data_IF_595365639392
#
_entry.id   IF_595365639392
#
_cell.length_a   1.000
_cell.length_b   1.000
_cell.length_c   1.000
_cell.angle_alpha   90.00
_cell.angle_beta   90.00
_cell.angle_gamma   90.00
#
_symmetry.space_group_name_H-M   'P 1'
#
loop_
_entity.id
_entity.type
_entity.pdbx_description
1 polymer ?
#
# COMPACT_ATOMS: atom_id res chain seq x y z
N UNK A 1 21.59 -6.46 -22.38
CA UNK A 1 19.55 -6.73 -22.69
C UNK A 1 19.11 -6.28 -21.70
N UNK A 2 18.13 -5.52 -21.73
CA UNK A 2 16.94 -4.12 -20.56
C UNK A 2 15.66 -5.41 -20.56
N UNK A 3 16.14 -5.85 -19.45
CA UNK A 3 14.77 -6.78 -18.95
C UNK A 3 13.30 -6.46 -19.03
N UNK A 4 12.74 -5.25 -19.48
CA UNK A 4 11.85 -4.63 -19.96
C UNK A 4 11.28 -5.08 -21.29
N UNK A 5 12.17 -5.51 -22.58
CA UNK A 5 12.09 -5.55 -23.88
C UNK A 5 10.59 -6.73 -24.27
N UNK A 6 10.40 -7.97 -23.18
CA UNK A 6 9.53 -8.55 -23.53
C UNK A 6 8.04 -8.32 -23.11
N UNK A 7 7.83 -7.43 -24.39
CA UNK A 7 5.92 -6.87 -23.62
C UNK A 7 5.21 -7.93 -23.88
N UNK A 8 4.87 -8.68 -24.43
CA UNK A 8 4.08 -9.78 -24.28
C UNK A 8 3.93 -10.73 -23.41
N UNK A 9 5.25 -11.33 -22.72
CA UNK A 9 5.00 -11.93 -21.41
C UNK A 9 4.72 -10.88 -20.18
N UNK A 10 5.07 -9.16 -20.63
CA UNK A 10 4.54 -8.55 -19.90
C UNK A 10 3.18 -8.45 -18.92
N UNK A 11 2.77 -8.50 -20.70
CA UNK A 11 1.17 -8.25 -20.48
C UNK A 11 0.75 -9.52 -20.32
N UNK A 12 0.74 -10.90 -20.36
CA UNK A 12 0.39 -11.95 -19.82
C UNK A 12 0.54 -11.75 -18.37
N UNK A 13 1.70 -11.63 -17.98
CA UNK A 13 1.96 -10.90 -15.90
C UNK A 13 1.41 -10.59 -15.33
N UNK A 14 0.32 -9.37 -16.21
CA UNK A 14 -0.57 -8.24 -15.44
C UNK A 14 -1.91 -8.58 -15.86
N UNK A 15 -1.91 -9.32 -16.58
CA UNK A 15 -3.99 -10.03 -17.35
C UNK A 15 -4.09 -10.60 -15.93
N UNK A 16 -3.43 -11.64 -14.74
CA UNK A 16 -3.61 -12.32 -14.01
C UNK A 16 -3.62 -10.86 -12.52
N UNK A 17 -3.12 -9.80 -12.51
CA UNK A 17 -3.60 -8.70 -11.72
C UNK A 17 -4.76 -7.86 -11.14
N UNK A 18 -5.46 -8.42 -10.27
CA UNK A 18 -6.82 -7.60 -9.92
C UNK A 18 -6.72 -6.13 -10.25
N UNK A 19 -5.71 -5.47 -10.03
CA UNK A 19 -5.85 -3.99 -10.15
C UNK A 19 -5.07 -3.66 -11.21
N UNK A 20 -3.65 -3.84 -11.86
CA UNK A 20 -3.40 -3.35 -12.75
C UNK A 20 -4.29 -4.08 -14.32
N UNK A 21 -4.35 -5.70 -14.03
CA UNK A 21 -4.91 -6.24 -15.23
C UNK A 21 -6.42 -5.46 -15.76
N UNK A 22 -7.28 -5.43 -15.23
CA UNK A 22 -8.33 -4.78 -15.88
C UNK A 22 -7.90 -2.81 -15.77
N UNK A 23 -7.00 -2.01 -15.19
CA UNK A 23 -6.70 -1.16 -15.31
C UNK A 23 -6.29 -0.93 -17.08
N UNK A 24 -5.46 -1.62 -17.42
CA UNK A 24 -5.36 -1.65 -18.75
C UNK A 24 -6.26 -1.77 -20.14
N UNK A 25 -7.65 -1.66 -19.44
CA UNK A 25 -8.60 -1.27 -20.35
C UNK A 25 -8.62 0.05 -20.64
N UNK A 26 -8.04 0.80 -19.66
CA UNK A 26 -8.59 2.17 -19.95
C UNK A 26 -7.31 3.06 -19.57
N UNK A 27 -5.85 2.30 -19.59
CA UNK A 27 -4.86 2.81 -19.45
C UNK A 27 -3.40 2.57 -20.49
N UNK A 28 -2.66 2.67 -20.87
CA UNK A 28 -1.39 2.20 -21.19
C UNK A 28 -0.76 1.89 -20.13
N UNK A 29 0.30 0.77 -20.72
CA UNK A 29 1.18 0.11 -19.90
C UNK A 29 1.97 1.28 -19.77
N UNK A 30 2.55 2.41 -20.09
CA UNK A 30 3.32 3.76 -19.76
C UNK A 30 2.53 4.00 -18.46
N UNK A 31 1.33 4.90 -18.51
CA UNK A 31 0.70 4.99 -17.80
C UNK A 31 0.48 4.32 -16.06
N UNK A 32 0.76 2.92 -16.46
CA UNK A 32 0.24 2.03 -15.21
C UNK A 32 1.69 1.76 -14.49
N UNK A 33 2.63 1.86 -15.37
CA UNK A 33 3.70 1.48 -14.61
C UNK A 33 4.34 2.96 -13.82
N UNK A 34 4.09 4.36 -14.42
CA UNK A 34 3.83 5.49 -13.63
C UNK A 34 3.02 5.44 -12.05
N UNK A 35 1.70 4.49 -12.81
CA UNK A 35 0.97 4.21 -11.08
C UNK A 35 1.64 3.14 -10.17
N UNK A 36 2.92 2.68 -10.74
CA UNK A 36 3.67 1.71 -9.46
C UNK A 36 3.65 0.29 -10.44
N UNK A 37 3.33 0.05 -11.16
CA UNK A 37 3.40 -1.03 -11.95
C UNK A 37 4.99 -1.21 -12.41
N UNK A 38 5.62 -2.37 -11.34
CA UNK A 38 6.55 -3.35 -11.42
C UNK A 38 6.88 -4.08 -12.69
N UNK A 39 7.77 -4.92 -13.45
CA UNK A 39 7.97 -5.71 -14.27
C UNK A 39 7.89 -6.89 -13.11
N UNK A 40 8.09 -8.17 -13.49
CA UNK A 40 7.84 -9.35 -13.09
C UNK A 40 8.62 -9.61 -12.34
N UNK A 41 7.99 -10.04 -10.96
CA UNK A 41 8.89 -10.88 -10.05
C UNK A 41 9.83 -12.15 -10.03
N UNK A 42 10.96 -12.32 -9.01
CA UNK A 42 11.81 -13.41 -8.98
C UNK A 42 10.41 -14.56 -8.70
N UNK A 43 10.83 -15.76 -9.16
CA UNK A 43 9.90 -16.64 -9.18
C UNK A 43 10.08 -17.01 -7.65
N UNK A 44 10.73 -16.94 -6.66
CA UNK A 44 10.33 -17.01 -5.41
C UNK A 44 9.32 -16.16 -4.74
N UNK A 45 8.97 -15.13 -5.32
CA UNK A 45 8.61 -13.93 -4.84
C UNK A 45 6.73 -14.43 -5.34
N UNK A 46 7.00 -14.52 -6.63
CA UNK A 46 5.70 -15.62 -6.89
C UNK A 46 5.40 -16.46 -6.26
N UNK A 47 6.18 -17.29 -5.77
CA UNK A 47 5.43 -18.51 -5.04
C UNK A 47 5.28 -18.20 -3.61
N UNK A 48 5.97 -17.45 -3.11
CA UNK A 48 5.85 -16.77 -1.40
C UNK A 48 4.77 -15.62 -1.89
N UNK A 49 4.15 -14.82 -2.94
CA UNK A 49 3.21 -14.26 -2.65
C UNK A 49 1.58 -15.65 -3.25
N UNK A 50 1.60 -16.65 -3.79
CA UNK A 50 0.85 -17.47 -4.51
C UNK A 50 0.39 -18.36 -3.44
N UNK A 51 1.51 -18.74 -2.41
CA UNK A 51 1.34 -20.01 -1.13
C UNK A 51 2.44 -19.15 -0.07
N UNK A 52 1.47 -18.07 0.31
CA UNK A 52 2.13 -17.55 1.76
C UNK A 52 2.37 -18.28 2.68
N UNK A 53 1.16 -19.26 3.21
CA UNK A 53 1.20 -20.63 4.45
C UNK A 53 2.78 -21.28 4.26
N UNK A 54 3.27 -21.77 2.88
CA UNK A 54 4.88 -21.99 2.61
C UNK A 54 5.54 -21.32 3.15
N UNK A 55 5.67 -20.12 3.74
CA UNK A 55 6.77 -19.34 3.68
C UNK A 55 6.39 -18.56 5.48
N UNK A 56 6.39 -19.39 6.31
CA UNK A 56 5.54 -18.66 7.62
C UNK A 56 6.61 -17.36 7.88
N UNK A 57 7.99 -17.32 8.10
CA UNK A 57 8.85 -16.09 8.55
C UNK A 57 8.36 -14.75 7.73
N UNK A 58 7.58 -15.13 6.73
CA UNK A 58 7.08 -13.29 6.03
C UNK A 58 5.50 -13.36 6.39
N UNK A 59 5.20 -14.71 7.19
CA UNK A 59 3.35 -13.88 7.06
C UNK A 59 2.75 -12.93 8.00
N UNK A 60 2.04 -12.18 8.13
CA UNK A 60 1.27 -11.64 8.92
C UNK A 60 0.93 -11.94 9.77
N UNK A 61 0.87 -11.19 11.22
CA UNK A 61 0.80 -12.21 12.48
C UNK A 61 -0.63 -12.10 12.42
N UNK A 62 -1.12 -12.12 11.58
CA UNK A 62 -2.53 -13.03 11.58
C UNK A 62 -2.95 -14.19 12.52
N UNK A 63 -2.88 -14.40 13.89
CA UNK A 63 -3.05 -15.44 14.73
C UNK A 63 -4.39 -15.75 14.83
N UNK A 64 -4.68 -17.32 14.25
CA UNK A 64 -5.92 -17.75 14.72
C UNK A 64 -6.73 -18.14 15.85
N UNK A 65 -5.74 -17.80 17.17
CA UNK A 65 -5.50 -17.76 18.66
C UNK A 65 -6.17 -16.40 19.36
N UNK A 66 -5.83 -15.48 18.56
CA UNK A 66 -6.07 -14.20 18.99
C UNK A 66 -7.21 -13.29 19.31
N UNK A 67 -7.76 -12.68 19.58
CA UNK A 67 -8.89 -11.85 19.91
C UNK A 67 -9.04 -11.37 18.58
N UNK A 68 -7.71 -10.72 18.15
CA UNK A 68 -7.86 -9.95 16.43
C UNK A 68 -8.36 -10.95 15.72
N UNK A 69 -8.02 -11.89 15.16
CA UNK A 69 -8.43 -12.79 14.22
C UNK A 69 -9.91 -13.35 14.49
N UNK A 70 -10.89 -13.62 16.04
CA UNK A 70 -11.87 -13.26 15.94
C UNK A 70 -12.88 -12.27 15.62
N UNK A 71 -12.11 -11.32 15.96
CA UNK A 71 -13.00 -10.27 15.47
C UNK A 71 -12.79 -9.86 13.66
N UNK A 72 -11.88 -10.15 13.42
CA UNK A 72 -11.87 -10.13 11.67
C UNK A 72 -12.72 -11.24 11.20
N UNK A 73 -12.93 -12.22 11.61
CA UNK A 73 -13.73 -13.71 11.32
C UNK A 73 -14.98 -13.02 11.43
N UNK A 74 -15.79 -12.49 12.63
CA UNK A 74 -16.84 -12.14 12.66
C UNK A 74 -17.38 -10.53 12.02
N UNK A 75 -16.70 -10.11 11.97
CA UNK A 75 -16.57 -8.65 10.64
C UNK A 75 -16.98 -8.70 9.35
N UNK A 76 -15.88 -10.65 9.13
CA UNK A 76 -16.05 -10.41 7.91
C UNK A 76 -17.52 -11.34 7.80
N UNK A 77 -18.14 -12.57 8.51
CA UNK A 77 -19.21 -13.08 8.22
C UNK A 77 -20.42 -11.61 7.96
N UNK A 78 -20.34 -10.58 8.60
CA UNK A 78 -21.22 -9.44 8.62
C UNK A 78 -21.37 -8.65 7.12
N UNK A 79 -20.28 -8.87 6.05
CA UNK A 79 -20.03 -8.78 5.05
C UNK A 79 -19.36 -6.56 4.94
N UNK A 80 -18.96 -6.59 5.89
CA UNK A 80 -18.30 -5.20 5.87
C UNK A 80 -17.32 -4.56 6.51
N UNK A 81 -16.50 -5.81 6.26
CA UNK A 81 -15.00 -5.54 6.71
C UNK A 81 -13.89 -5.33 6.00
N UNK A 82 -13.17 -4.44 6.64
CA UNK A 82 -11.90 -3.86 5.82
C UNK A 82 -10.69 -3.89 6.26
N UNK A 83 -9.82 -3.85 5.44
CA UNK A 83 -8.07 -4.29 5.91
C UNK A 83 -7.74 -3.03 4.69
N UNK A 84 -6.84 -2.05 5.71
CA UNK A 84 -6.60 -0.96 4.96
C UNK A 84 -4.58 -1.83 5.09
N UNK A 85 -3.98 -1.43 3.70
CA UNK A 85 -3.08 -1.31 3.19
C UNK A 85 -2.20 -0.19 2.82
N UNK A 86 -1.21 -0.11 3.42
CA UNK A 86 -0.23 1.43 3.34
C UNK A 86 1.38 0.37 2.80
N UNK A 87 1.76 0.84 1.03
CA UNK A 87 3.06 0.51 1.57
C UNK A 87 3.92 1.38 0.82
N UNK A 88 5.33 1.47 1.99
CA UNK A 88 6.17 2.38 1.76
C UNK A 88 7.66 1.63 1.62
N UNK A 89 8.38 2.80 1.05
CA UNK A 89 10.19 2.71 1.95
C UNK A 89 10.28 2.68 3.19
N UNK A 90 9.60 3.40 4.39
CA UNK A 90 9.54 3.93 6.17
C UNK A 90 10.79 3.83 6.27
N UNK A 91 11.80 4.94 5.40
CA UNK A 91 13.03 5.29 5.53
C UNK A 91 13.51 6.65 6.27
N UNK A 92 12.96 6.81 7.25
CA UNK A 92 12.16 6.04 8.50
C UNK A 92 11.16 6.56 8.34
N UNK A 93 10.24 5.18 9.21
CA UNK A 93 8.81 5.38 9.70
C UNK A 93 8.81 6.58 10.58
N UNK A 94 7.35 7.05 10.67
CA UNK A 94 7.74 8.46 11.26
C UNK A 94 5.43 8.85 11.96
N UNK A 95 5.76 9.64 12.42
CA UNK A 95 3.94 10.17 12.51
C UNK A 95 3.10 10.21 11.73
N UNK A 96 4.02 10.58 10.58
CA UNK A 96 2.74 11.14 9.58
C UNK A 96 2.43 9.97 8.96
N UNK A 97 3.09 8.81 8.82
CA UNK A 97 2.73 7.48 8.21
C UNK A 97 1.61 6.72 9.03
N UNK A 98 1.62 6.65 10.45
CA UNK A 98 0.70 6.39 11.00
C UNK A 98 -0.78 7.18 10.84
N UNK A 99 -0.48 8.90 10.80
CA UNK A 99 -1.77 9.29 10.42
C UNK A 99 -2.73 9.60 9.49
N UNK A 100 -1.16 9.41 8.49
CA UNK A 100 -2.06 8.72 6.66
C UNK A 100 -2.59 7.65 7.33
N UNK A 101 -2.36 6.61 7.55
CA UNK A 101 -3.44 5.00 7.81
C UNK A 101 -4.74 5.53 8.72
N UNK A 102 -4.24 6.27 9.91
CA UNK A 102 -5.74 6.69 10.68
C UNK A 102 -6.96 7.77 10.23
N UNK A 103 -6.13 8.52 9.26
CA UNK A 103 -6.77 9.26 8.14
C UNK A 103 -8.23 8.35 7.41
N UNK A 104 -7.02 7.55 6.98
CA UNK A 104 -8.03 6.65 5.92
C UNK A 104 -8.94 5.74 6.63
N UNK A 105 -8.84 5.04 7.97
CA UNK A 105 -9.48 4.88 8.83
C UNK A 105 -11.07 4.89 9.24
N UNK A 106 -10.57 6.24 9.26
CA UNK A 106 -12.15 7.12 9.41
C UNK A 106 -12.09 7.19 8.21
N UNK A 107 -11.94 7.84 7.45
CA UNK A 107 -12.90 7.58 5.97
C UNK A 107 -13.84 6.44 5.59
N UNK A 108 -12.41 5.41 5.78
CA UNK A 108 -13.38 4.00 5.51
C UNK A 108 -14.77 3.65 6.91
N UNK A 109 -14.62 4.04 7.88
CA UNK A 109 -15.43 4.13 8.45
C UNK A 109 -16.87 4.67 8.15
N UNK A 110 -16.94 5.71 7.55
CA UNK A 110 -17.78 6.74 7.33
C UNK A 110 -18.54 6.58 6.26
N UNK A 111 -17.84 5.50 5.67
CA UNK A 111 -18.33 4.72 4.56
C UNK A 111 -19.56 3.30 4.77
N UNK A 112 -19.01 3.09 6.24
CA UNK A 112 -19.74 1.80 6.77
C UNK A 112 -19.31 0.78 6.50
N UNK A 113 -18.04 0.86 6.68
CA UNK A 113 -17.01 -0.63 6.75
C UNK A 113 -16.30 -0.16 7.86
N UNK A 114 -16.17 -1.84 8.25
CA UNK A 114 -15.31 -2.06 9.65
C UNK A 114 -14.16 -2.14 9.61
N UNK A 115 -13.05 -1.41 9.62
CA UNK A 115 -11.69 -1.54 9.40
C UNK A 115 -11.68 -2.43 10.90
N UNK A 116 -10.74 -4.05 10.30
CA UNK A 116 -9.83 -5.13 11.20
C UNK A 116 -8.95 -5.46 11.12
N UNK A 117 -8.20 -4.67 10.40
CA UNK A 117 -6.54 -4.11 10.56
C UNK A 117 -6.03 -3.41 9.83
N UNK A 118 -5.21 -2.99 9.79
CA UNK A 118 -4.56 -1.58 9.18
C UNK A 118 -2.71 -1.70 8.83
N UNK A 119 -2.03 -2.72 8.06
CA UNK A 119 -1.38 -3.25 7.00
C UNK A 119 0.05 -2.38 7.02
N UNK A 120 0.91 -2.42 7.13
CA UNK A 120 1.80 -1.39 6.56
C UNK A 120 3.20 -2.54 6.49
N UNK A 121 3.02 -2.28 4.87
CA UNK A 121 4.16 -3.08 3.70
C UNK A 121 5.26 -2.35 3.66
N UNK A 122 6.83 -2.81 4.15
CA UNK A 122 7.77 -2.37 4.02
C UNK A 122 8.26 -2.53 2.54
N UNK A 123 8.59 -1.94 1.82
CA UNK A 123 9.08 -1.94 0.55
C UNK A 123 10.53 -2.97 0.05
N UNK A 124 10.98 -3.11 -0.73
CA UNK A 124 12.21 -3.91 -1.15
C UNK A 124 13.40 -3.73 -0.62
N UNK A 125 14.34 -3.42 0.25
CA UNK A 125 15.50 -2.99 -0.03
C UNK A 125 15.78 -2.41 -1.52
N UNK A 126 15.97 -3.09 -2.88
CA UNK A 126 16.23 -2.75 -3.82
C UNK A 126 15.24 -0.88 -4.01
N UNK A 127 14.10 -1.43 -3.72
CA UNK A 127 13.17 -0.14 -4.23
C UNK A 127 13.59 0.79 -3.08
N UNK A 128 14.10 0.69 -1.71
CA UNK A 128 14.56 2.18 -1.09
C UNK A 128 15.83 2.22 -1.82
N UNK A 129 16.83 1.41 -2.15
CA UNK A 129 18.20 2.16 -2.51
C UNK A 129 17.80 2.73 -4.02
N UNK A 130 16.60 2.25 -5.20
CA UNK A 130 16.80 3.07 -5.75
C UNK A 130 15.69 4.19 -6.14
N UNK A 131 15.17 4.21 -5.01
CA UNK A 131 14.30 5.77 -4.68
C UNK A 131 15.15 6.78 -3.43
N UNK A 132 15.47 6.00 -2.63
CA UNK A 132 16.42 6.90 -1.58
C UNK A 132 17.75 7.34 -1.43
N UNK A 133 18.59 6.59 -2.28
CA UNK A 133 19.69 6.71 -1.95
C UNK A 133 20.47 7.63 -2.65
N UNK A 134 19.70 7.42 -4.27
CA UNK A 134 20.51 9.08 -5.21
C UNK A 134 20.08 10.07 -4.86
N UNK A 135 18.91 10.58 -3.45
CA UNK A 135 18.71 11.30 -2.92
C UNK A 135 19.74 11.38 -1.61
N UNK A 136 19.89 10.57 -1.00
CA UNK A 136 20.26 10.59 0.14
C UNK A 136 21.00 9.39 0.63
N UNK A 137 22.24 9.02 0.51
CA UNK A 137 23.42 7.93 -0.07
C UNK A 137 23.61 7.38 1.74
N UNK A 138 23.17 7.83 2.91
CA UNK A 138 23.17 7.52 4.30
C UNK A 138 21.85 6.97 4.89
N UNK A 139 21.14 7.23 3.86
CA UNK A 139 19.63 6.63 4.21
C UNK A 139 19.22 5.31 4.93
N UNK A 140 18.52 5.01 5.68
CA UNK A 140 18.77 3.46 6.43
C UNK A 140 18.12 2.67 4.87
N UNK A 141 18.62 1.53 4.81
CA UNK A 141 18.21 1.20 3.66
C UNK A 141 18.18 -0.55 4.43
N UNK A 142 18.77 -0.88 5.36
CA UNK A 142 18.77 -2.66 5.58
C UNK A 142 17.14 -2.29 6.39
N UNK A 143 16.81 -3.74 5.58
CA UNK A 143 15.14 -4.01 6.32
C UNK A 143 14.57 -4.21 7.71
N UNK A 144 16.19 -4.78 8.39
CA UNK A 144 15.87 -5.00 10.36
C UNK A 144 15.93 -3.61 10.95
N UNK A 145 17.06 -2.55 10.34
CA UNK A 145 16.97 -1.58 11.31
C UNK A 145 15.13 -0.74 10.57
N UNK A 146 15.10 -0.87 9.59
CA UNK A 146 13.71 0.16 9.40
C UNK A 146 12.34 -0.76 10.06
N UNK A 147 12.61 -1.95 10.25
CA UNK A 147 11.51 -2.53 10.76
C UNK A 147 11.52 -2.29 12.31
N UNK A 148 12.59 -2.32 13.03
CA UNK A 148 12.86 -1.93 13.96
C UNK A 148 12.73 -0.65 14.60
N UNK A 149 13.22 0.76 13.56
CA UNK A 149 12.44 1.85 13.58
C UNK A 149 10.96 2.03 13.22
N UNK A 150 10.41 1.79 12.58
CA UNK A 150 9.26 1.12 12.16
C UNK A 150 8.35 0.95 13.76
N UNK A 151 8.82 -0.78 14.30
CA UNK A 151 7.82 -0.95 15.33
C UNK A 151 7.90 0.10 16.60
N UNK A 152 8.66 0.84 16.69
CA UNK A 152 9.05 2.25 17.66
C UNK A 152 7.89 3.07 17.64
N UNK A 153 7.12 3.33 16.52
CA UNK A 153 6.47 4.32 16.19
C UNK A 153 4.84 3.80 15.46
N UNK A 154 4.89 2.64 15.51
CA UNK A 154 3.11 2.39 15.34
C UNK A 154 2.62 2.37 16.40
N UNK A 155 1.39 2.48 16.78
CA UNK A 155 0.66 2.06 17.72
C UNK A 155 0.17 0.57 17.60
N UNK A 156 -0.21 -0.01 18.29
CA UNK A 156 -0.95 -1.27 18.81
C UNK A 156 -2.47 -1.07 17.47
N UNK A 157 -2.79 0.21 17.84
CA UNK A 157 -4.17 0.20 17.24
C UNK A 157 -4.40 1.99 16.65
N UNK A 158 -5.28 2.41 15.33
CA UNK A 158 -5.50 3.20 15.19
C UNK A 158 -7.26 3.39 15.46
N UNK A 159 -6.94 4.67 16.12
CA UNK A 159 -8.79 5.53 16.16
C UNK A 159 -9.21 4.07 17.55
N UNK A 160 -8.76 3.89 18.33
CA UNK A 160 -8.64 2.75 19.12
C UNK A 160 -8.72 1.88 19.46
N UNK A 161 -9.53 1.14 17.70
CA UNK A 161 -9.85 0.80 17.54
C UNK A 161 -9.68 -0.78 16.68
N UNK A 162 -8.97 -0.18 15.23
CA UNK A 162 -8.18 -0.85 14.55
C UNK A 162 -6.97 -1.84 14.68
N UNK A 163 -6.47 -2.70 14.82
CA UNK A 163 -5.13 -3.25 15.03
C UNK A 163 -4.29 -3.20 13.88
N UNK A 164 -3.31 -2.31 14.22
CA UNK A 164 -2.05 -2.30 12.78
C UNK A 164 -0.85 -3.56 13.20
N UNK A 165 -0.69 -3.70 11.86
CA UNK A 165 0.49 -4.72 11.57
C UNK A 165 1.62 -4.06 11.00
N UNK A 166 3.02 -4.72 10.66
CA UNK A 166 3.91 -4.30 10.24
C UNK A 166 3.81 -5.51 9.37
N UNK A 167 4.31 -5.20 8.01
CA UNK A 167 4.33 -6.56 7.09
C UNK A 167 5.85 -6.43 6.02
N UNK A 168 6.66 -7.70 6.40
CA UNK A 168 8.22 -7.43 6.25
C UNK A 168 8.36 -8.21 5.08
N UNK A 169 7.13 -8.77 4.58
CA UNK A 169 7.46 -9.75 2.70
C UNK A 169 8.42 -9.24 2.65
N UNK A 170 8.10 -8.21 1.53
CA UNK A 170 8.37 -7.56 0.45
C UNK A 170 10.05 -6.81 0.44
N UNK A 171 10.22 -6.62 1.96
CA UNK A 171 11.54 -5.98 2.59
C UNK A 171 12.36 -7.78 2.61
N UNK A 172 11.52 -8.57 2.80
CA UNK A 172 12.32 -10.11 3.18
C UNK A 172 13.12 -10.88 2.05
N UNK A 173 12.51 -10.33 0.75
CA UNK A 173 13.17 -11.01 -0.75
C UNK A 173 13.80 -10.27 -1.26
N UNK A 174 14.79 -10.53 -1.55
CA UNK A 174 16.23 -9.97 -3.31
C UNK A 174 15.22 -9.75 -4.37
N UNK A 175 15.81 -9.16 -5.27
CA UNK A 175 15.17 -9.01 -7.39
C UNK A 175 14.37 -7.70 -7.03
N UNK A 176 14.49 -6.62 -6.89
CA UNK A 176 13.79 -5.57 -7.40
C UNK A 176 12.68 -4.56 -6.45
N UNK A 177 11.97 -3.73 -6.86
CA UNK A 177 11.26 -2.87 -7.01
C UNK A 177 9.97 -3.70 -7.36
N UNK A 178 8.82 -4.20 -6.65
CA UNK A 178 7.71 -5.03 -6.71
C UNK A 178 6.50 -3.62 -6.71
N UNK A 179 5.35 -3.97 -7.73
CA UNK A 179 4.29 -3.36 -7.55
C UNK A 179 3.73 -3.63 -5.98
N UNK A 180 2.81 -2.35 -5.23
CA UNK A 180 2.16 -2.47 -4.33
C UNK A 180 1.30 -3.65 -4.22
N UNK A 181 0.53 -4.07 -5.96
CA UNK A 181 -0.47 -5.07 -5.82
C UNK A 181 -0.23 -6.70 -5.41
N UNK A 182 1.29 -6.56 -5.33
CA UNK A 182 1.97 -8.05 -5.13
C UNK A 182 1.72 -7.98 -3.82
N UNK A 183 1.63 -6.80 -3.17
CA UNK A 183 1.58 -7.05 -1.30
C UNK A 183 0.46 -7.34 -1.43
N UNK A 184 -0.75 -6.38 -2.29
CA UNK A 184 -2.42 -6.96 -2.05
C UNK A 184 -2.89 -8.38 -2.36
N UNK A 185 -2.07 -8.94 -3.18
CA UNK A 185 -2.93 -10.33 -3.56
C UNK A 185 -1.82 -10.99 -2.54
N UNK A 186 -1.03 -11.17 -2.09
CA UNK A 186 -0.24 -12.09 -0.69
C UNK A 186 -1.02 -11.78 0.31
N UNK A 187 -1.48 -10.69 0.75
CA UNK A 187 -2.55 -10.34 1.76
C UNK A 187 -3.87 -11.00 2.13
N UNK A 188 -3.93 -10.86 0.57
CA UNK A 188 -5.55 -11.57 0.19
C UNK A 188 -5.76 -13.05 0.28
N UNK A 189 -4.56 -13.69 -0.19
CA UNK A 189 -4.16 -15.16 -0.14
C UNK A 189 -4.15 -15.45 1.25
N UNK A 190 -3.12 -14.41 1.91
CA UNK A 190 -3.28 -15.27 3.54
C UNK A 190 -3.96 -15.03 4.35
N UNK A 191 -5.19 -13.87 3.88
CA UNK A 191 -6.46 -13.89 4.66
C UNK A 191 -7.48 -15.17 4.45
N UNK A 192 -7.18 -15.55 3.32
CA UNK A 192 -7.82 -16.96 2.85
C UNK A 192 -7.91 -18.18 3.13
N UNK A 193 -6.04 -18.49 3.15
CA UNK A 193 -5.40 -19.31 3.89
C UNK A 193 -5.92 -19.65 5.79
N UNK A 194 -6.48 -18.53 6.03
CA UNK A 194 -6.42 -18.20 7.50
C UNK A 194 -8.30 -18.10 7.36
N UNK A 195 -9.31 -18.68 6.36
CA UNK A 195 -10.61 -18.44 6.18
C UNK A 195 -11.23 -16.98 6.43
N UNK A 196 -10.66 -16.06 6.32
CA UNK A 196 -10.93 -15.02 6.10
C UNK A 196 -11.53 -14.59 4.38
N UNK A 197 -12.83 -14.38 4.32
CA UNK A 197 -12.95 -14.51 2.63
C UNK A 197 -14.17 -13.61 2.05
N UNK A 198 -14.76 -12.62 3.15
CA UNK A 198 -15.82 -11.55 2.64
C UNK A 198 -14.91 -10.13 3.36
N UNK A 199 -14.03 -9.71 2.57
CA UNK A 199 -13.44 -8.39 3.62
C UNK A 199 -13.39 -7.36 1.64
N UNK A 200 -12.89 -6.36 2.62
CA UNK A 200 -12.58 -5.32 1.46
C UNK A 200 -11.06 -4.61 1.36
N UNK A 201 -10.33 -4.75 0.55
CA UNK A 201 -9.40 -4.36 0.82
C UNK A 201 -8.79 -3.11 0.28
N UNK A 202 -8.84 -1.46 0.92
CA UNK A 202 -8.09 -0.74 0.66
C UNK A 202 -6.72 -0.16 0.94
N UNK A 203 -6.56 0.29 -0.70
CA UNK A 203 -4.87 0.53 -0.70
C UNK A 203 -4.47 1.86 -0.08
N UNK A 204 -3.99 2.50 1.08
CA UNK A 204 -3.96 3.42 1.43
C UNK A 204 -2.80 4.31 0.81
N UNK A 205 -2.67 5.49 0.33
CA UNK A 205 -1.77 6.25 -0.25
C UNK A 205 -1.60 7.73 0.04
N UNK A 206 -0.75 8.78 -0.15
CA UNK A 206 -0.43 10.33 -0.07
C UNK A 206 -0.45 10.73 -1.59
N UNK A 207 -1.14 11.73 -1.50
CA UNK A 207 -0.98 12.81 -2.32
C UNK A 207 -0.08 12.45 -3.50
N UNK A 208 0.92 12.44 -2.91
CA UNK A 208 2.53 12.23 -3.37
C UNK A 208 3.17 10.78 -4.50
N UNK A 209 1.51 10.22 -4.31
CA UNK A 209 1.47 8.76 -4.97
C UNK A 209 0.47 8.88 -5.71
N UNK A 210 -0.57 9.88 -5.41
CA UNK A 210 -1.68 10.33 -6.57
C UNK A 210 -2.03 9.27 -7.80
N UNK A 211 -1.06 9.19 -8.66
CA UNK A 211 -0.82 8.36 -9.63
C UNK A 211 -1.59 6.93 -9.63
N UNK A 212 -1.00 6.54 -8.03
CA UNK A 212 -1.27 5.31 -8.11
C UNK A 212 -3.13 4.78 -8.21
N UNK A 213 -3.98 6.17 -8.07
CA UNK A 213 -5.11 6.24 -8.45
C UNK A 213 -5.57 5.08 -9.63
N UNK A 214 -4.86 5.27 -10.68
CA UNK A 214 -4.93 4.30 -11.85
C UNK A 214 -5.48 3.52 -11.97
N UNK A 215 -4.67 2.56 -10.84
CA UNK A 215 -4.90 0.97 -10.88
C UNK A 215 -6.52 0.50 -10.48
N UNK A 216 -7.12 1.92 -9.53
CA UNK A 216 -8.07 1.60 -9.37
C UNK A 216 -9.09 2.29 -9.85
N UNK A 217 -9.47 2.29 -11.00
CA UNK A 217 -9.90 3.01 -11.94
C UNK A 217 -11.12 2.32 -12.34
N UNK A 218 -11.10 0.85 -12.56
CA UNK A 218 -11.95 -0.20 -12.94
C UNK A 218 -12.51 -0.92 -12.33
N UNK A 219 -11.14 -1.78 -11.06
CA UNK A 219 -11.27 -2.82 -9.84
C UNK A 219 -11.00 -2.09 -8.72
N UNK A 220 -11.25 -2.63 -7.39
CA UNK A 220 -10.69 -2.85 -6.43
C UNK A 220 -11.08 -1.39 -5.36
N UNK A 221 -10.08 -0.86 -4.42
CA UNK A 221 -10.23 0.10 -3.35
C UNK A 221 -9.34 1.09 -3.22
N UNK A 222 -9.65 2.19 -2.80
CA UNK A 222 -8.01 3.21 -2.26
C UNK A 222 -8.65 4.10 -2.18
N UNK A 223 -7.64 4.52 -0.80
CA UNK A 223 -7.50 5.78 -0.22
C UNK A 223 -6.76 6.59 -0.62
N UNK A 224 -6.72 7.64 -1.68
CA UNK A 224 -5.90 8.94 -1.45
C UNK A 224 -5.33 10.42 -0.34
N UNK A 225 -4.66 9.98 0.69
CA UNK A 225 -4.74 10.80 1.22
C UNK A 225 -4.00 12.30 0.96
N UNK A 226 -4.66 13.68 0.98
CA UNK A 226 -4.13 14.75 0.58
C UNK A 226 -3.20 15.39 1.99
N UNK A 227 -2.15 16.23 1.39
CA UNK A 227 -1.00 16.47 2.52
C UNK A 227 -2.05 18.17 2.49
N UNK A 228 -1.61 18.55 3.88
CA UNK A 228 -1.76 20.27 4.23
C UNK A 228 -1.52 20.85 3.01
N UNK A 229 -2.57 22.14 2.58
CA UNK A 229 -1.89 23.05 1.56
C UNK A 229 -1.95 22.35 0.06
N UNK A 230 -2.30 21.07 -0.14
CA UNK A 230 -2.76 20.31 -1.64
C UNK A 230 -3.72 20.40 -1.93
N UNK A 231 -5.02 20.71 -1.16
CA UNK A 231 -6.16 21.19 -1.35
C UNK A 231 -6.85 21.63 -2.73
N UNK A 232 -6.30 22.60 -2.62
CA UNK A 232 -6.98 23.57 -3.23
C UNK A 232 -6.48 24.09 -5.10
N UNK A 233 -5.26 23.29 -5.34
CA UNK A 233 -4.72 23.43 -6.63
C UNK A 233 -5.22 22.54 -7.27
N UNK A 234 -5.43 23.27 -8.36
CA UNK A 234 -6.08 22.88 -9.93
C UNK A 234 -4.71 21.88 -10.52
N UNK A 235 -3.49 22.14 -9.81
CA UNK A 235 -1.90 21.43 -10.09
C UNK A 235 -1.71 20.15 -9.09
N UNK A 236 -2.45 20.18 -8.05
CA UNK A 236 -2.37 18.89 -7.17
C UNK A 236 -2.48 17.39 -7.90
N UNK A 237 -1.69 16.95 -7.98
CA UNK A 237 -1.62 15.06 -8.67
C UNK A 237 -2.79 14.46 -8.31
N UNK A 238 -3.54 14.57 -6.95
CA UNK A 238 -4.99 14.04 -6.94
C UNK A 238 -5.70 14.54 -7.76
N UNK A 239 -5.97 16.13 -7.90
CA UNK A 239 -7.14 16.90 -8.38
C UNK A 239 -6.94 16.43 -9.86
N UNK A 240 -5.86 16.12 -10.58
CA UNK A 240 -5.67 16.15 -11.82
C UNK A 240 -6.04 15.03 -12.18
N UNK A 241 -5.46 13.68 -11.26
CA UNK A 241 -6.16 12.01 -11.97
C UNK A 241 -7.70 12.19 -11.49
N UNK A 242 -8.01 12.83 -10.44
CA UNK A 242 -9.22 13.05 -10.40
C UNK A 242 -10.46 13.17 -11.43
N UNK A 243 -9.43 14.39 -12.22
CA UNK A 243 -10.31 14.95 -13.14
C UNK A 243 -10.61 13.86 -14.54
N UNK A 244 -9.45 12.82 -14.47
CA UNK A 244 -9.93 11.54 -16.06
C UNK A 244 -10.98 10.89 -15.63
N UNK A 245 -11.33 10.96 -17.31
CA UNK A 245 -12.45 10.79 -17.21
C UNK A 245 -13.27 9.13 -16.90
N UNK A 246 -12.33 8.04 -16.75
CA UNK A 246 -11.99 7.03 -16.13
C UNK A 246 -12.32 6.68 -14.62
N UNK A 247 -11.77 7.83 -14.15
CA UNK A 247 -11.17 7.99 -12.12
C UNK A 247 -12.78 8.37 -12.10
N UNK A 248 -13.23 9.26 -12.41
CA UNK A 248 -14.83 9.88 -12.19
C UNK A 248 -15.37 8.90 -11.37
N UNK A 249 -16.23 7.34 -12.54
CA UNK A 249 -16.84 6.38 -11.86
C UNK A 249 -16.10 6.09 -10.77
N UNK A 250 -14.90 5.78 -10.23
CA UNK A 250 -14.33 5.04 -9.15
C UNK A 250 -14.90 5.98 -8.49
N UNK A 251 -14.49 7.15 -8.00
CA UNK A 251 -15.10 8.23 -7.08
C UNK A 251 -16.47 8.34 -7.39
N UNK A 252 -17.07 8.43 -7.84
CA UNK A 252 -18.66 8.62 -8.15
C UNK A 252 -19.06 7.09 -7.15
N UNK A 253 -18.65 5.74 -7.76
CA UNK A 253 -18.97 4.82 -6.53
C UNK A 253 -18.35 4.71 -5.18
N UNK A 254 -17.75 5.63 -4.63
CA UNK A 254 -16.72 5.62 -3.47
C UNK A 254 -15.71 4.04 -3.88
N UNK A 255 -15.28 4.06 -4.78
CA UNK A 255 -13.87 2.69 -4.49
C UNK A 255 -12.83 4.10 -4.61
N UNK A 256 -12.39 4.55 -4.99
CA UNK A 256 -11.48 5.17 -4.56
C UNK A 256 -11.98 6.58 -4.16
N UNK A 257 -11.39 7.25 -2.65
CA UNK A 257 -11.56 8.27 -1.69
C UNK A 257 -9.96 9.03 -2.21
N UNK A 258 -10.64 9.90 -1.60
CA UNK A 258 -9.91 11.42 -2.36
C UNK A 258 -10.28 11.85 -0.91
N UNK A 259 -9.11 12.11 0.50
CA UNK A 259 -9.92 12.38 1.87
C UNK A 259 -8.75 13.62 2.26
N UNK A 260 -8.56 14.53 2.92
CA UNK A 260 -8.01 15.32 3.20
C UNK A 260 -7.70 14.89 5.12
N UNK A 261 -6.82 15.31 5.17
CA UNK A 261 -5.44 14.91 6.01
C UNK A 261 -6.21 15.70 7.06
N UNK A 262 -5.72 15.27 8.86
CA UNK A 262 -6.66 16.54 9.95
C UNK A 262 -5.26 17.28 10.00
N UNK A 263 -4.13 17.03 10.34
CA UNK A 263 -2.92 18.06 10.75
C UNK A 263 -2.59 18.65 9.78
N UNK A 264 -2.09 19.82 10.00
CA UNK A 264 -1.72 20.57 9.41
C UNK A 264 -0.41 20.82 9.51
N UNK A 265 0.70 19.83 10.18
CA UNK A 265 1.85 19.52 10.18
C UNK A 265 2.17 18.61 8.90
N UNK A 266 3.27 19.23 8.31
CA UNK A 266 4.34 19.02 7.05
C UNK A 266 5.30 18.09 7.34
N UNK A 267 5.74 17.03 7.55
CA UNK A 267 6.83 16.13 7.60
C UNK A 267 7.02 15.13 6.90
N UNK A 268 7.97 14.99 5.72
CA UNK A 268 8.10 14.14 4.70
C UNK A 268 9.74 13.52 5.86
N UNK A 269 10.07 11.92 4.99
CA UNK A 269 11.79 11.09 5.69
C UNK A 269 12.04 12.25 4.76
N UNK A 270 12.22 12.47 3.49
CA UNK A 270 13.33 13.22 3.44
C UNK A 270 13.53 14.72 4.05
N UNK A 271 12.84 15.21 4.86
CA UNK A 271 13.20 16.73 5.42
C UNK A 271 13.60 15.67 6.78
N UNK A 272 13.31 14.92 7.32
CA UNK A 272 13.93 14.07 8.84
C UNK A 272 15.53 13.71 7.96
N UNK A 273 15.37 13.17 7.09
CA UNK A 273 17.13 12.64 6.57
C UNK A 273 17.86 14.09 6.36
N UNK A 274 17.05 14.91 6.01
CA UNK A 274 18.46 15.88 5.87
C UNK A 274 18.70 16.87 7.28
N UNK A 275 17.60 16.85 8.12
CA UNK A 275 17.89 17.33 9.40
C UNK A 275 19.39 16.35 10.30
N UNK A 276 19.20 14.96 9.97
CA UNK A 276 20.21 13.93 10.34
C UNK A 276 22.14 14.58 9.96
N UNK A 277 21.56 15.07 8.48
CA UNK A 277 23.08 14.75 7.66
C UNK A 277 24.04 16.32 8.42
N UNK A 278 23.37 17.44 9.14
CA UNK A 278 23.77 18.41 10.00
C UNK A 278 23.85 18.50 10.97
N UNK A 279 24.07 17.07 12.00
CA UNK A 279 24.63 16.39 12.91
C UNK A 279 25.67 15.82 12.86
#
# INVERSE_FOLDING_TARGET
MNPYENTQDTLLAIADDPWFGTALEKYSLSQLRSAGLCATPSLEVVKSRDFPSEYPDTLIGFNRDDEIYRRMKMVSECGDAAILVGTGSYAPMHGQHVELMATADRAVKELGYTPVAAVFSLQSEAHVRSKVLPKNPKALVDTSVRRDSARKILPEMLNEDTPVFLDVWDASYSGGPRSFSQSLIRISRTLHDIAIRDYTLFYVFGADNAVSMRAFSVSGYAVCVLRPGVEESDDSGASRYASEPQMREAIRQKRVLIVNRESSEDISSTMIRAQERDL
#
